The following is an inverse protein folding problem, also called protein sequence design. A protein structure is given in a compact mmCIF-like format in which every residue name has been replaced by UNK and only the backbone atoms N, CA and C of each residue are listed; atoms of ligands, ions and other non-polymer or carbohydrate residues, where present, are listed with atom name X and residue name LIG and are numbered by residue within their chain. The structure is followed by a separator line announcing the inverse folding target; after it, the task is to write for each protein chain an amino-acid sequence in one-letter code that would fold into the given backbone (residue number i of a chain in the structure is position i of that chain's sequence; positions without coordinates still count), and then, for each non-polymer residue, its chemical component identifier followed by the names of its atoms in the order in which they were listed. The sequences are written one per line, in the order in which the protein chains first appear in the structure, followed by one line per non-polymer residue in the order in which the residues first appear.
data_IF_323561039224
#
_entry.id   IF_323561039224
#
_cell.length_a   1.000
_cell.length_b   1.000
_cell.length_c   1.000
_cell.angle_alpha   90.00
_cell.angle_beta   90.00
_cell.angle_gamma   90.00
#
_symmetry.space_group_name_H-M   'P 1'
#
loop_
_entity.id
_entity.type
_entity.pdbx_description
1 polymer ?
#
# COMPACT_ATOMS: atom_id res chain seq x y z
N UNK A 1 -3.93 -2.75 -16.43
CA UNK A 1 -4.47 -1.79 -15.56
C UNK A 1 -3.88 -2.04 -14.03
N UNK A 2 -4.23 -0.87 -13.23
CA UNK A 2 -4.21 -1.11 -12.00
C UNK A 2 -5.66 -0.23 -11.48
N UNK A 3 -6.69 -0.44 -11.32
CA UNK A 3 -7.57 0.30 -10.10
C UNK A 3 -7.25 0.60 -9.12
N UNK A 4 -6.98 1.31 -8.97
CA UNK A 4 -6.42 2.53 -7.42
C UNK A 4 -7.43 2.53 -5.86
N UNK A 5 -8.49 1.77 -6.87
CA UNK A 5 -10.06 1.42 -6.04
C UNK A 5 -10.35 0.03 -5.75
N UNK A 6 -10.71 -0.35 -4.69
CA UNK A 6 -11.11 -1.77 -4.09
C UNK A 6 -12.10 -1.57 -3.11
N UNK A 7 -13.22 -2.24 -2.94
CA UNK A 7 -14.00 -2.39 -1.47
C UNK A 7 -13.36 -2.94 -0.29
N UNK A 8 -14.00 -1.60 0.61
CA UNK A 8 -13.42 -1.48 1.64
C UNK A 8 -13.81 -2.87 2.59
N UNK A 9 -12.77 -3.14 3.18
CA UNK A 9 -12.85 -4.58 3.71
C UNK A 9 -12.55 -4.60 5.34
N UNK A 10 -13.31 -4.75 6.29
CA UNK A 10 -13.19 -4.43 7.33
C UNK A 10 -12.55 -5.74 8.14
N UNK A 11 -11.21 -5.41 9.11
CA UNK A 11 -10.47 -6.61 9.84
C UNK A 11 -9.85 -6.85 9.24
N UNK A 12 -8.73 -8.68 9.42
CA UNK A 12 -7.28 -8.60 9.15
C UNK A 12 -7.48 -9.95 8.22
N UNK A 13 -8.37 -10.54 8.09
CA UNK A 13 -8.85 -11.61 7.09
C UNK A 13 -8.74 -11.38 5.84
N UNK A 14 -7.74 -12.26 4.27
CA UNK A 14 -7.75 -11.70 3.17
C UNK A 14 -9.39 -12.26 3.13
N UNK A 15 -9.62 -11.43 2.02
CA UNK A 15 -10.57 -11.53 0.80
C UNK A 15 -10.72 -12.74 0.23
N UNK A 16 -12.08 -13.67 0.59
CA UNK A 16 -12.41 -14.50 0.00
C UNK A 16 -13.07 -14.69 -1.24
N UNK A 17 -13.75 -13.49 -1.45
CA UNK A 17 -14.31 -13.28 -2.78
C UNK A 17 -14.10 -12.41 -3.75
N UNK A 18 -13.82 -12.91 -5.12
CA UNK A 18 -13.36 -12.25 -6.22
C UNK A 18 -14.77 -11.11 -6.71
N UNK A 19 -14.62 -10.07 -6.96
CA UNK A 19 -15.24 -8.94 -7.19
C UNK A 19 -15.46 -9.09 -8.99
N UNK A 20 -16.66 -9.46 -9.39
CA UNK A 20 -16.97 -9.73 -11.24
C UNK A 20 -17.07 -8.63 -11.80
N UNK A 21 -17.55 -7.74 -10.76
CA UNK A 21 -17.08 -5.77 -11.59
C UNK A 21 -15.71 -5.71 -11.31
N UNK A 22 -14.67 -6.06 -11.15
CA UNK A 22 -13.47 -5.92 -11.02
C UNK A 22 -12.75 -7.00 -12.37
N UNK A 23 -13.08 -7.99 -12.46
CA UNK A 23 -12.79 -8.51 -13.82
C UNK A 23 -13.56 -7.82 -15.38
N UNK A 24 -14.40 -7.83 -15.05
CA UNK A 24 -15.21 -7.00 -16.39
C UNK A 24 -14.32 -5.67 -16.84
N UNK A 25 -14.09 -5.16 -15.38
CA UNK A 25 -13.32 -3.27 -15.68
C UNK A 25 -12.00 -3.90 -16.51
N UNK A 26 -11.49 -5.13 -15.72
CA UNK A 26 -10.08 -5.55 -16.22
C UNK A 26 -10.14 -5.91 -17.89
N UNK A 27 -10.78 -6.89 -18.30
CA UNK A 27 -11.69 -7.41 -19.49
C UNK A 27 -11.57 -6.14 -20.58
N UNK A 28 -12.65 -5.52 -19.99
CA UNK A 28 -12.73 -4.10 -21.26
C UNK A 28 -11.65 -3.74 -21.37
N UNK A 29 -10.64 -2.96 -20.33
CA UNK A 29 -9.42 -2.25 -21.03
C UNK A 29 -8.56 -3.10 -21.78
N UNK A 30 -8.36 -4.14 -21.20
CA UNK A 30 -7.87 -5.27 -22.47
C UNK A 30 -7.45 -5.68 -23.68
N UNK A 31 -9.49 -5.82 -23.89
CA UNK A 31 -9.87 -6.01 -25.58
C UNK A 31 -9.41 -4.04 -25.50
N UNK A 32 -10.18 -3.04 -25.48
CA UNK A 32 -8.93 -1.77 -25.98
C UNK A 32 -7.88 -1.82 -26.37
N UNK A 33 -7.40 -1.81 -25.52
CA UNK A 33 -5.76 -1.30 -25.94
C UNK A 33 -4.96 -2.46 -26.08
N UNK A 34 -5.24 -4.10 -26.02
CA UNK A 34 -4.23 -4.52 -26.34
C UNK A 34 -5.02 -5.90 -26.73
N UNK A 35 -5.54 -5.46 -27.75
CA UNK A 35 -6.66 -6.65 -28.94
C UNK A 35 -5.65 -7.69 -29.52
N UNK A 36 -4.81 -8.16 -28.98
CA UNK A 36 -3.84 -9.59 -29.58
C UNK A 36 -4.03 -10.31 -28.50
N UNK A 37 -4.49 -9.53 -26.98
CA UNK A 37 -4.59 -10.36 -25.98
C UNK A 37 -5.94 -11.14 -25.46
N UNK A 38 -6.21 -12.27 -25.16
CA UNK A 38 -7.61 -12.82 -25.00
C UNK A 38 -8.24 -12.32 -23.75
N UNK A 39 -9.13 -11.48 -23.87
CA UNK A 39 -9.89 -10.71 -22.54
C UNK A 39 -11.05 -11.66 -22.10
N UNK A 40 -11.35 -12.60 -22.73
CA UNK A 40 -12.63 -13.61 -22.31
C UNK A 40 -12.80 -13.92 -20.74
N UNK A 41 -11.42 -14.32 -20.55
CA UNK A 41 -11.17 -14.74 -19.47
C UNK A 41 -9.74 -14.71 -18.66
N UNK A 42 -9.57 -14.44 -17.31
CA UNK A 42 -7.96 -14.26 -16.61
C UNK A 42 -7.50 -15.29 -16.89
N UNK A 43 -6.17 -15.61 -16.80
CA UNK A 43 -5.35 -17.00 -16.51
C UNK A 43 -5.11 -17.56 -15.08
N UNK A 44 -5.11 -16.34 -14.30
CA UNK A 44 -5.32 -16.61 -12.78
C UNK A 44 -5.67 -15.02 -12.14
N UNK A 45 -6.74 -15.61 -11.29
CA UNK A 45 -7.05 -14.61 -10.25
C UNK A 45 -6.24 -14.82 -8.87
N UNK A 46 -5.97 -13.64 -8.53
CA UNK A 46 -5.38 -13.43 -7.02
C UNK A 46 -6.25 -12.24 -6.59
N UNK A 47 -6.37 -11.80 -5.11
CA UNK A 47 -6.65 -10.93 -4.18
C UNK A 47 -5.36 -10.32 -3.52
N UNK A 48 -5.84 -9.19 -2.83
CA UNK A 48 -4.88 -8.49 -2.56
C UNK A 48 -5.37 -7.20 -1.58
N UNK A 49 -5.21 -6.71 -0.34
CA UNK A 49 -5.34 -5.68 0.28
C UNK A 49 -4.20 -4.55 0.33
N UNK A 50 -5.03 -3.16 0.54
CA UNK A 50 -4.78 -2.30 0.63
C UNK A 50 -4.33 -1.46 2.24
N UNK A 51 -3.60 -1.18 2.88
CA UNK A 51 -3.54 -0.48 3.83
C UNK A 51 -3.39 0.83 3.65
N UNK A 52 -4.34 1.70 3.55
CA UNK A 52 -4.83 2.96 3.93
C UNK A 52 -4.40 3.72 4.86
N UNK A 53 -3.67 4.98 4.94
CA UNK A 53 -3.92 6.40 5.63
C UNK A 53 -4.92 7.06 5.61
N UNK A 54 -5.69 7.91 6.08
CA UNK A 54 -6.37 8.83 5.96
C UNK A 54 -6.00 9.91 5.01
N UNK A 55 -4.73 9.78 4.74
CA UNK A 55 -3.95 10.91 3.71
C UNK A 55 -3.60 10.59 2.67
N UNK A 56 -3.74 8.94 2.25
CA UNK A 56 -3.23 7.66 1.52
C UNK A 56 -1.43 7.84 1.12
N UNK A 57 -1.14 8.37 2.09
CA UNK A 57 0.46 8.46 2.55
C UNK A 57 1.51 7.37 3.13
N UNK A 58 2.13 7.33 3.25
CA UNK A 58 3.26 6.14 4.36
C UNK A 58 3.18 6.55 6.00
N UNK A 59 3.15 5.63 6.73
CA UNK A 59 3.07 6.29 8.39
C UNK A 59 4.73 5.73 8.67
N UNK A 60 5.47 6.44 9.01
CA UNK A 60 7.10 5.78 8.82
C UNK A 60 7.59 7.06 9.89
N UNK A 61 8.32 6.25 11.36
CA UNK A 61 8.85 6.81 12.31
C UNK A 61 8.61 6.22 13.60
N UNK A 62 9.10 6.78 14.77
CA UNK A 62 8.82 6.27 16.07
C UNK A 62 6.94 6.52 16.45
N UNK A 63 6.75 5.42 17.24
CA UNK A 63 5.39 5.32 17.92
C UNK A 63 5.44 6.32 18.98
N UNK A 64 4.53 7.51 19.04
CA UNK A 64 4.36 8.51 19.86
C UNK A 64 4.23 7.65 21.23
N UNK A 65 4.98 8.43 22.32
CA UNK A 65 5.22 7.95 23.66
C UNK A 65 5.71 5.80 24.09
N UNK A 66 6.45 5.53 22.95
CA UNK A 66 7.40 4.72 22.82
C UNK A 66 8.79 5.39 22.69
N UNK A 67 9.73 4.67 23.11
CA UNK A 67 11.12 4.80 22.80
C UNK A 67 11.86 3.66 22.00
N UNK A 68 11.36 2.56 21.99
CA UNK A 68 11.78 1.16 21.10
C UNK A 68 10.91 1.05 19.59
N UNK A 69 9.85 1.33 19.43
CA UNK A 69 8.78 1.09 18.69
C UNK A 69 8.79 1.91 17.39
N UNK A 70 9.30 1.38 15.69
CA UNK A 70 9.27 2.62 15.15
C UNK A 70 8.08 1.75 14.19
N UNK A 71 7.49 2.74 12.92
CA UNK A 71 6.29 2.37 12.63
C UNK A 71 6.68 2.43 10.77
N UNK A 72 6.70 1.49 9.93
CA UNK A 72 6.75 1.81 8.41
C UNK A 72 5.43 0.92 8.03
N UNK A 73 4.24 1.66 7.78
CA UNK A 73 3.09 0.79 6.75
C UNK A 73 2.34 1.84 6.07
N UNK A 74 1.11 1.68 5.70
CA UNK A 74 0.34 2.30 5.25
C UNK A 74 0.67 2.56 3.64
N UNK A 75 1.27 1.69 3.18
CA UNK A 75 1.73 1.57 1.82
C UNK A 75 0.56 2.56 0.64
N UNK A 76 -0.73 2.59 0.93
CA UNK A 76 -1.65 2.74 -0.12
C UNK A 76 -1.73 2.51 -1.51
N UNK A 77 -1.26 1.54 -1.42
CA UNK A 77 -1.46 0.70 -3.14
C UNK A 77 0.01 0.99 -3.54
N UNK A 78 1.22 1.40 -2.99
CA UNK A 78 2.68 1.93 -3.85
C UNK A 78 3.59 1.46 -2.45
N UNK A 79 3.55 0.88 -1.80
CA UNK A 79 4.40 0.84 -0.84
C UNK A 79 5.83 -0.29 -0.96
N UNK A 80 5.57 -1.40 -2.16
CA UNK A 80 6.29 -2.52 -2.41
C UNK A 80 7.26 -2.02 -3.28
N UNK A 81 7.36 -0.52 -4.40
CA UNK A 81 8.25 -0.46 -4.84
C UNK A 81 9.32 0.53 -4.06
N UNK A 82 8.62 1.23 -2.85
CA UNK A 82 9.13 2.22 -1.71
C UNK A 82 9.56 1.25 -0.63
N UNK A 83 9.64 0.22 -0.30
CA UNK A 83 9.68 -0.87 0.83
C UNK A 83 11.60 -1.00 0.77
N UNK A 84 12.31 -0.89 0.24
CA UNK A 84 13.92 -1.02 0.33
C UNK A 84 13.96 0.34 0.99
N UNK A 85 13.65 1.40 0.44
CA UNK A 85 14.28 2.86 0.79
C UNK A 85 13.28 2.55 2.65
N UNK A 86 12.21 2.50 2.49
CA UNK A 86 11.86 2.55 3.89
C UNK A 86 12.78 1.42 5.10
N UNK A 87 12.65 0.69 5.02
CA UNK A 87 13.38 -0.59 5.46
C UNK A 87 14.72 -0.02 5.27
N UNK A 88 15.54 0.84 4.89
CA UNK A 88 17.14 1.25 5.52
C UNK A 88 16.31 2.62 6.19
N UNK A 89 16.05 3.73 6.05
CA UNK A 89 15.64 4.35 7.12
C UNK A 89 15.17 4.27 8.12
N UNK A 90 14.23 3.11 8.50
CA UNK A 90 14.03 2.22 9.75
C UNK A 90 15.15 1.81 10.88
N UNK A 91 15.73 0.91 9.81
CA UNK A 91 17.62 0.28 9.94
C UNK A 91 18.35 1.55 10.65
N UNK A 92 18.53 2.53 9.81
CA UNK A 92 19.28 3.65 10.28
C UNK A 92 18.62 4.57 11.96
N UNK A 93 17.54 4.66 11.61
CA UNK A 93 16.65 4.90 13.00
C UNK A 93 16.75 4.24 14.07
N UNK A 94 16.54 2.63 13.84
CA UNK A 94 16.59 1.74 15.13
C UNK A 94 17.87 1.66 15.46
N UNK A 95 19.42 1.87 14.60
CA UNK A 95 20.57 1.82 14.83
C UNK A 95 20.92 3.39 15.77
N UNK A 96 19.97 4.34 16.44
CA UNK A 96 20.54 5.98 16.38
C UNK A 96 21.14 6.42 15.76
N UNK A 97 20.98 5.93 14.29
CA UNK A 97 21.64 6.70 13.28
C UNK A 97 20.74 7.73 12.65
N UNK A 98 21.23 8.90 11.96
CA UNK A 98 20.51 9.79 11.12
C UNK A 98 20.33 9.78 10.06
N UNK A 99 18.64 9.25 9.65
CA UNK A 99 18.27 8.82 8.58
C UNK A 99 18.87 9.26 7.47
N UNK A 100 19.02 8.61 6.04
CA UNK A 100 19.56 9.16 4.68
C UNK A 100 18.67 9.64 3.92
N UNK A 101 17.39 9.60 4.03
CA UNK A 101 16.63 10.31 3.38
C UNK A 101 14.99 11.02 4.93
N UNK A 102 15.02 12.46 4.19
CA UNK A 102 13.85 12.74 4.62
C UNK A 102 12.35 12.31 5.12
N UNK A 103 11.89 11.84 6.17
CA UNK A 103 10.86 11.33 5.98
C UNK A 103 10.09 11.56 7.02
N UNK A 104 10.19 13.19 7.29
CA UNK A 104 9.88 13.91 8.21
C UNK A 104 8.41 14.14 8.04
N UNK A 105 7.63 14.12 6.87
CA UNK A 105 6.63 14.08 5.84
C UNK A 105 5.47 13.01 6.69
N UNK A 106 5.93 11.81 6.78
CA UNK A 106 5.17 10.67 6.94
C UNK A 106 4.94 10.26 8.53
N UNK A 107 5.61 11.43 9.59
CA UNK A 107 5.62 11.01 10.96
C UNK A 107 4.31 10.90 11.02
N UNK A 108 3.73 9.62 11.70
CA UNK A 108 2.25 9.64 12.73
C UNK A 108 1.45 10.93 13.60
N UNK A 109 2.96 11.88 14.05
CA UNK A 109 2.12 13.00 14.40
C UNK A 109 1.67 13.90 13.98
N UNK A 110 1.72 13.91 12.31
CA UNK A 110 0.61 14.76 11.34
C UNK A 110 -0.79 14.55 11.44
N UNK A 111 -1.35 13.30 12.16
CA UNK A 111 -2.60 12.95 12.71
C UNK A 111 -3.12 13.07 13.73
N UNK A 112 -1.66 13.29 14.76
CA UNK A 112 -2.41 13.50 16.07
C UNK A 112 -2.36 14.73 16.44
N UNK A 113 -1.82 15.62 15.93
CA UNK A 113 -2.12 17.45 16.03
C UNK A 113 -3.12 17.51 15.56
N UNK A 114 -4.45 17.72 16.17
CA UNK A 114 -5.86 18.29 16.10
C UNK A 114 -5.95 19.74 16.42
#
# INVERSE_FOLDING_TARGET
ICSHHGEPIDGVKHPEVTSQHSIDVAAAFVKEHVPILDATQPAHLDKCKYTLSEDCHYVIGPYPGSTNVLIGGCGSGSGFKVAPAIGRVLAEMAAGKHPSVDVSFFSLDRFLKK
#
